data_IF_046248536186
#
_entry.id   IF_046248536186
#
_cell.length_a   1.000
_cell.length_b   1.000
_cell.length_c   1.000
_cell.angle_alpha   90.00
_cell.angle_beta   90.00
_cell.angle_gamma   90.00
#
_symmetry.space_group_name_H-M   'P 1'
#
loop_
_entity.id
_entity.type
_entity.pdbx_description
1 polymer ?
#
# COMPACT_ATOMS: atom_id res chain seq x y z
N UNK A 1 13.54 21.27 4.62
CA UNK A 1 12.89 19.73 5.55
C UNK A 1 11.70 19.36 4.80
N UNK A 2 11.74 18.54 4.21
CA UNK A 2 10.60 17.46 3.07
C UNK A 2 9.53 16.73 4.34
N UNK A 3 8.40 17.95 4.35
CA UNK A 3 7.29 17.92 5.42
C UNK A 3 6.31 16.67 4.34
N UNK A 4 6.79 15.52 4.23
CA UNK A 4 5.66 14.83 3.44
C UNK A 4 4.29 14.97 4.06
N UNK A 5 3.40 16.01 3.09
CA UNK A 5 1.84 15.95 3.68
C UNK A 5 1.05 14.53 3.81
N UNK A 6 0.93 14.25 4.71
CA UNK A 6 -0.05 12.67 4.92
C UNK A 6 -1.26 13.78 4.89
N UNK A 7 -1.89 13.68 3.88
CA UNK A 7 -3.47 13.32 3.63
C UNK A 7 -3.68 12.63 4.74
N UNK A 8 -4.47 13.14 5.77
CA UNK A 8 -5.60 12.61 6.33
C UNK A 8 -7.34 12.72 6.01
N UNK A 9 -7.64 11.38 5.39
CA UNK A 9 -8.91 11.74 4.90
C UNK A 9 -9.76 11.04 5.64
N UNK A 10 -11.29 11.42 5.81
CA UNK A 10 -12.21 10.69 6.44
C UNK A 10 -13.17 8.92 5.32
N UNK A 11 -12.95 7.82 6.08
CA UNK A 11 -13.90 7.07 5.22
C UNK A 11 -15.47 7.16 5.07
N UNK A 12 -15.90 7.64 3.80
CA UNK A 12 -17.35 7.67 3.20
C UNK A 12 -17.63 5.91 3.46
N UNK A 13 -19.28 6.43 4.09
CA UNK A 13 -19.76 4.74 3.40
C UNK A 13 -20.52 4.93 2.18
N UNK A 14 -20.46 5.65 1.39
CA UNK A 14 -20.61 5.67 0.11
C UNK A 14 -19.59 4.61 -1.19
N UNK A 15 -18.97 4.75 -0.52
CA UNK A 15 -17.78 4.18 -1.41
C UNK A 15 -17.73 2.71 -0.88
N UNK A 16 -17.35 1.92 -2.27
CA UNK A 16 -17.52 0.71 -2.29
C UNK A 16 -16.59 -0.30 -2.93
N UNK A 17 -15.75 -1.42 -2.58
CA UNK A 17 -14.70 -2.29 -3.73
C UNK A 17 -15.30 -3.89 -3.18
N UNK A 18 -15.44 -3.91 -4.66
CA UNK A 18 -15.54 -5.34 -5.09
C UNK A 18 -14.51 -6.06 -4.93
N UNK A 19 -14.46 -7.26 -4.51
CA UNK A 19 -13.41 -8.19 -3.93
C UNK A 19 -13.77 -9.59 -4.67
N UNK A 20 -12.77 -10.47 -5.26
CA UNK A 20 -13.30 -12.20 -5.74
C UNK A 20 -11.94 -12.88 -4.41
N UNK A 21 -12.08 -12.33 -3.78
CA UNK A 21 -11.25 -13.15 -2.58
C UNK A 21 -11.00 -12.70 -1.74
N UNK A 22 -11.10 -12.49 -0.08
CA UNK A 22 -10.78 -12.08 0.44
C UNK A 22 -10.48 -13.51 1.47
N UNK A 23 -8.96 -13.08 2.91
CA UNK A 23 -8.66 -14.24 3.32
C UNK A 23 -7.54 -13.45 4.85
N UNK A 24 -7.60 -13.92 5.20
CA UNK A 24 -6.76 -13.75 6.60
C UNK A 24 -7.28 -14.42 7.94
N UNK A 25 -6.57 -14.22 8.90
CA UNK A 25 -6.13 -15.56 9.69
C UNK A 25 -6.04 -14.20 10.96
N UNK A 26 -6.91 -14.80 12.12
CA UNK A 26 -7.23 -13.99 13.34
C UNK A 26 -6.75 -14.68 14.60
N UNK A 27 -5.68 -13.92 15.60
CA UNK A 27 -5.89 -14.10 16.97
C UNK A 27 -6.20 -13.05 17.57
N UNK A 28 -7.47 -13.70 18.56
CA UNK A 28 -8.25 -13.20 19.12
C UNK A 28 -8.04 -13.55 20.58
N UNK A 29 -7.59 -12.24 21.28
CA UNK A 29 -7.42 -12.42 22.87
C UNK A 29 -7.60 -11.40 23.28
N UNK A 30 -8.65 -10.83 24.54
CA UNK A 30 -9.92 -10.16 25.21
C UNK A 30 -9.98 -9.43 24.42
N UNK A 31 -10.71 -9.05 23.18
CA UNK A 31 -11.70 -8.48 22.35
C UNK A 31 -10.82 -7.99 21.68
N UNK A 32 -9.42 -8.13 21.43
CA UNK A 32 -8.34 -7.16 20.42
C UNK A 32 -8.41 -8.95 19.61
N UNK A 33 -8.50 -8.30 18.01
CA UNK A 33 -8.50 -9.64 17.21
C UNK A 33 -6.96 -8.66 16.37
N UNK A 34 -6.01 -9.31 16.16
CA UNK A 34 -4.62 -9.69 15.99
C UNK A 34 -4.57 -10.06 14.00
N UNK A 35 -4.27 -9.82 13.09
CA UNK A 35 -3.97 -10.31 11.96
C UNK A 35 -2.50 -9.87 10.96
N UNK A 36 -1.95 -10.53 10.73
CA UNK A 36 -0.46 -10.57 9.92
C UNK A 36 -0.87 -11.09 8.65
N UNK A 37 -1.60 -11.51 7.95
CA UNK A 37 -2.02 -12.22 6.72
C UNK A 37 -3.02 -12.21 6.01
N UNK A 38 -3.78 -10.93 6.23
CA UNK A 38 -4.66 -10.20 5.33
C UNK A 38 -4.34 -10.22 3.77
N UNK A 39 -5.23 -10.90 3.39
CA UNK A 39 -5.09 -10.62 1.60
C UNK A 39 -6.50 -10.58 1.03
N UNK A 40 -6.52 -9.66 0.10
CA UNK A 40 -7.68 -9.68 -0.66
C UNK A 40 -7.07 -9.19 -2.39
N UNK A 41 -8.40 -9.94 -3.11
CA UNK A 41 -8.49 -9.44 -4.51
C UNK A 41 -9.33 -9.06 -5.38
N UNK A 42 -9.03 -8.33 -5.58
CA UNK A 42 -9.99 -7.28 -7.32
C UNK A 42 -9.46 -7.74 -8.44
N UNK A 43 -10.80 -7.32 -9.17
CA UNK A 43 -10.05 -7.79 -10.52
C UNK A 43 -8.98 -6.73 -11.04
N UNK A 44 -8.16 -5.53 -10.04
CA UNK A 44 -7.39 -4.54 -10.69
C UNK A 44 -7.21 -4.61 -9.66
N UNK A 45 -7.31 -4.62 -8.11
CA UNK A 45 -6.51 -4.14 -7.09
C UNK A 45 -6.28 -5.49 -6.35
N UNK A 46 -4.61 -5.34 -5.60
CA UNK A 46 -4.47 -6.38 -4.81
C UNK A 46 -3.97 -5.76 -3.25
N UNK A 47 -4.66 -6.36 -2.21
CA UNK A 47 -4.32 -5.32 -1.04
C UNK A 47 -3.84 -6.63 0.05
N UNK A 48 -3.08 -6.30 0.78
CA UNK A 48 -2.23 -7.03 1.99
C UNK A 48 -2.58 -6.39 3.23
N UNK A 49 -2.76 -6.94 4.26
CA UNK A 49 -2.48 -6.04 5.44
C UNK A 49 -1.99 -6.61 6.85
N UNK A 50 -2.02 -6.05 8.16
CA UNK A 50 -1.45 -6.46 9.19
C UNK A 50 -2.01 -5.32 10.04
N UNK A 51 -2.29 -5.55 11.36
CA UNK A 51 -2.66 -4.78 12.45
C UNK A 51 -3.98 -5.07 13.48
N UNK A 52 -4.43 -4.88 14.11
CA UNK A 52 -4.97 -4.57 15.49
C UNK A 52 -6.84 -4.43 14.73
N UNK A 53 -7.59 -4.56 15.74
CA UNK A 53 -8.94 -4.62 15.53
C UNK A 53 -9.15 -4.54 16.78
N UNK A 54 -9.71 -3.77 17.45
CA UNK A 54 -10.38 -3.87 18.92
C UNK A 54 -11.69 -4.19 18.73
N UNK A 55 -12.11 -5.04 18.74
CA UNK A 55 -13.72 -5.55 18.71
C UNK A 55 -14.78 -5.05 20.16
N UNK A 56 -13.94 -4.77 21.44
CA UNK A 56 -14.64 -4.37 22.16
C UNK A 56 -14.78 -2.56 22.35
N UNK A 57 -13.71 -1.76 21.66
CA UNK A 57 -13.62 -0.72 21.90
C UNK A 57 -14.25 0.10 20.03
N UNK A 58 -14.55 -1.33 19.40
CA UNK A 58 -14.62 -0.75 17.98
C UNK A 58 -14.01 0.45 17.35
N UNK A 59 -12.51 -0.05 17.74
CA UNK A 59 -11.51 0.53 17.07
C UNK A 59 -10.70 0.00 16.12
N UNK A 60 -9.93 0.24 15.56
CA UNK A 60 -8.92 -0.02 14.57
C UNK A 60 -7.62 0.39 14.29
N UNK A 61 -6.33 -0.35 14.20
CA UNK A 61 -5.28 0.25 13.87
C UNK A 61 -4.47 -0.72 12.87
N UNK A 62 -4.33 -0.15 11.50
CA UNK A 62 -4.17 -1.42 10.82
C UNK A 62 -3.46 -0.56 9.43
N UNK A 63 -2.56 -1.19 8.71
CA UNK A 63 -1.43 -1.10 7.70
C UNK A 63 -1.68 -1.84 6.62
N UNK A 64 -2.98 -1.11 5.74
CA UNK A 64 -3.00 -1.57 4.30
C UNK A 64 -1.93 -1.26 3.28
N UNK A 65 -1.44 -2.44 2.49
CA UNK A 65 -0.71 -2.07 1.01
C UNK A 65 -1.86 -2.77 0.02
N UNK A 66 -2.10 -1.96 -0.87
CA UNK A 66 -2.77 -1.38 -1.76
C UNK A 66 -1.78 -2.05 -3.16
N UNK A 67 -2.01 -2.60 -4.49
CA UNK A 67 -1.34 -2.42 -5.32
C UNK A 67 -2.42 -2.75 -6.63
N UNK A 68 -2.06 -1.80 -7.79
CA UNK A 68 -2.75 -2.15 -8.74
C UNK A 68 -2.08 -2.72 -9.88
N UNK A 69 -3.24 -3.67 -10.10
CA UNK A 69 -2.67 -4.62 -11.12
C UNK A 69 -3.42 -4.33 -12.68
N UNK A 70 -4.27 -3.73 -12.70
CA UNK A 70 -5.13 -3.34 -14.30
C UNK A 70 -6.05 -2.19 -14.18
N UNK A 71 -6.15 -1.54 -14.85
CA UNK A 71 -7.53 -0.57 -14.99
C UNK A 71 -8.15 -0.81 -15.87
N UNK A 72 -9.57 -0.60 -15.72
CA UNK A 72 -10.83 -0.91 -16.62
C UNK A 72 -10.78 0.98 -17.55
N UNK A 73 -10.54 0.45 -18.64
CA UNK A 73 -10.30 1.86 -19.41
C UNK A 73 -10.98 3.26 -19.28
N UNK A 74 -11.71 3.53 -18.30
CA UNK A 74 -12.52 4.62 -17.96
C UNK A 74 -11.79 5.93 -17.52
N UNK A 75 -12.35 6.89 -17.08
CA UNK A 75 -11.33 8.15 -17.11
C UNK A 75 -10.79 8.52 -15.92
N UNK A 76 -10.37 7.28 -15.40
CA UNK A 76 -9.43 7.47 -14.40
C UNK A 76 -7.99 6.31 -14.53
N UNK A 77 -8.44 5.47 -15.71
CA UNK A 77 -7.32 4.53 -16.07
C UNK A 77 -6.06 5.26 -16.36
N UNK A 78 -6.26 6.16 -16.81
CA UNK A 78 -4.79 7.15 -17.01
C UNK A 78 -3.81 7.14 -15.93
N UNK A 79 -4.58 8.35 -14.86
CA UNK A 79 -3.71 8.18 -13.39
C UNK A 79 -3.44 7.15 -12.70
N UNK A 80 -4.35 5.77 -12.98
CA UNK A 80 -4.25 4.69 -12.67
C UNK A 80 -2.80 3.77 -12.90
N UNK A 81 -2.26 4.00 -14.25
CA UNK A 81 -1.83 3.30 -14.90
C UNK A 81 -0.17 3.40 -14.79
N UNK A 82 -0.49 5.01 -14.17
CA UNK A 82 1.18 5.63 -13.72
C UNK A 82 1.54 4.62 -12.44
N UNK A 83 0.72 4.44 -11.83
CA UNK A 83 0.58 3.90 -10.43
C UNK A 83 0.71 2.37 -10.31
N UNK A 84 0.58 1.35 -11.35
CA UNK A 84 0.81 -0.07 -12.12
C UNK A 84 1.68 -0.29 -11.69
N UNK A 85 1.68 -1.46 -10.60
CA UNK A 85 3.14 -1.86 -9.89
C UNK A 85 3.81 -1.54 -8.82
N UNK A 86 3.21 -0.15 -8.33
CA UNK A 86 3.54 0.54 -7.09
C UNK A 86 2.77 0.34 -6.01
N UNK A 87 3.11 -0.21 -4.81
CA UNK A 87 2.36 -0.79 -3.72
C UNK A 87 2.21 0.66 -2.56
N UNK A 88 0.92 0.65 -2.17
CA UNK A 88 0.40 2.44 -2.02
C UNK A 88 0.46 1.30 -0.43
N UNK A 89 0.74 2.23 0.46
CA UNK A 89 0.92 1.70 2.30
C UNK A 89 -0.25 3.35 2.88
N UNK A 90 -1.69 2.04 2.98
CA UNK A 90 -2.05 3.45 3.74
C UNK A 90 -2.26 2.31 4.93
N UNK A 91 -2.26 3.82 6.13
CA UNK A 91 -2.92 3.23 7.84
C UNK A 91 -3.78 3.67 7.85
N UNK A 92 -4.91 2.72 8.04
CA UNK A 92 -6.23 3.38 8.91
C UNK A 92 -6.14 3.38 10.31
N UNK A 93 -6.75 4.25 10.67
CA UNK A 93 -6.76 4.42 12.51
C UNK A 93 -7.98 4.72 13.23
N UNK A 94 -8.32 4.43 13.97
CA UNK A 94 -9.60 4.96 15.16
C UNK A 94 -10.81 4.57 15.05
N UNK A 95 -11.78 4.79 15.78
CA UNK A 95 -12.97 4.11 15.58
C UNK A 95 -13.32 3.85 14.36
N UNK A 96 -14.67 2.91 14.00
CA UNK A 96 -15.06 2.15 13.43
C UNK A 96 -15.98 3.22 12.40
N UNK A 97 -16.67 4.37 13.32
CA UNK A 97 -17.41 5.32 12.66
C UNK A 97 -17.06 6.34 12.61
N UNK A 98 -15.75 6.58 12.88
CA UNK A 98 -15.14 7.47 12.49
C UNK A 98 -13.41 7.47 11.82
N UNK A 99 -13.23 6.51 11.32
CA UNK A 99 -12.10 6.06 10.87
C UNK A 99 -11.22 6.52 9.72
N UNK A 100 -10.06 7.25 10.21
CA UNK A 100 -9.02 7.79 9.46
C UNK A 100 -8.45 7.18 8.55
N UNK A 101 -7.86 7.70 7.58
CA UNK A 101 -6.90 7.00 6.84
C UNK A 101 -5.52 7.87 6.36
N UNK A 102 -4.34 7.11 6.29
CA UNK A 102 -3.23 8.52 6.23
C UNK A 102 -2.57 7.27 4.63
N UNK A 103 -2.21 8.08 3.90
CA UNK A 103 -1.52 7.55 2.78
C UNK A 103 0.09 8.02 3.44
N UNK A 104 0.96 6.95 2.94
CA UNK A 104 2.34 7.44 3.79
C UNK A 104 3.44 7.34 1.73
N UNK A 105 2.77 8.80 0.99
CA UNK A 105 3.36 8.83 -0.27
C UNK A 105 5.04 8.94 -0.02
N UNK A 106 5.78 8.93 0.69
CA UNK A 106 7.08 8.61 0.79
C UNK A 106 7.34 7.28 0.81
N UNK A 107 6.82 6.61 1.26
CA UNK A 107 7.30 5.05 1.37
C UNK A 107 6.92 4.28 -0.35
N UNK A 108 5.94 5.04 -0.72
CA UNK A 108 5.42 5.23 -2.05
C UNK A 108 6.03 5.38 -3.19
N UNK A 109 6.68 6.08 -2.77
CA UNK A 109 7.85 6.81 -4.05
C UNK A 109 8.88 6.13 -4.19
N UNK A 110 9.48 5.79 -2.78
CA UNK A 110 10.61 4.99 -2.33
C UNK A 110 10.55 3.82 -2.97
N UNK A 111 8.88 2.74 -3.09
CA UNK A 111 9.10 1.80 -3.88
C UNK A 111 8.85 1.81 -5.39
N UNK A 112 8.27 2.58 -5.93
CA UNK A 112 8.42 3.12 -7.04
C UNK A 112 10.18 3.35 -8.02
N UNK A 113 10.78 4.15 -7.14
CA UNK A 113 12.27 4.28 -7.40
C UNK A 113 13.16 3.07 -7.33
N UNK A 114 12.85 2.58 -6.20
CA UNK A 114 13.48 0.69 -6.47
C UNK A 114 13.53 0.25 -7.97
N UNK A 115 12.66 0.03 -8.41
CA UNK A 115 12.27 -0.77 -9.78
C UNK A 115 13.04 -0.01 -10.86
N UNK A 116 12.96 1.41 -11.19
CA UNK A 116 13.92 2.13 -11.90
C UNK A 116 15.65 2.00 -11.42
N UNK A 117 15.56 2.20 -10.65
CA UNK A 117 16.63 2.35 -9.97
C UNK A 117 17.72 1.30 -10.00
N UNK A 118 17.27 -0.04 -10.08
CA UNK A 118 18.24 -1.02 -9.85
C UNK A 118 18.92 -1.58 -11.43
N UNK A 119 17.90 -1.23 -12.50
CA UNK A 119 18.54 -1.24 -13.61
C UNK A 119 19.49 -0.24 -13.93
N UNK A 120 19.42 0.81 -13.65
CA UNK A 120 20.42 1.89 -14.27
C UNK A 120 21.48 2.12 -13.02
N UNK A 121 21.56 2.01 -11.92
CA UNK A 121 22.84 1.82 -11.14
C UNK A 121 23.47 0.61 -11.60
N UNK A 122 22.76 -0.76 -11.76
CA UNK A 122 23.54 -1.74 -12.06
C UNK A 122 24.19 -1.94 -13.65
N UNK A 123 24.32 -1.03 -14.56
CA UNK A 123 24.63 -0.76 -15.91
C UNK A 123 25.68 0.63 -15.57
N UNK A 124 25.26 1.62 -14.37
CA UNK A 124 26.20 2.86 -14.66
C UNK A 124 27.22 2.05 -13.15
N UNK A 125 27.14 1.16 -12.79
CA UNK A 125 28.31 0.67 -11.60
C UNK A 125 28.93 -0.34 -12.50
N UNK A 126 28.83 -1.20 -13.42
CA UNK A 126 29.45 -2.67 -14.33
C UNK A 126 30.47 -1.44 -14.62
N UNK A 127 29.74 -0.30 -15.64
CA UNK A 127 30.69 0.52 -16.35
C UNK A 127 31.45 1.14 -16.11
N UNK A 128 31.81 1.52 -14.71
CA UNK A 128 32.56 2.74 -13.98
C UNK A 128 33.37 1.56 -13.58
N UNK A 129 32.88 0.13 -12.68
CA UNK A 129 33.44 -0.83 -12.28
C UNK A 129 34.63 -1.06 -13.56
N UNK A 130 34.43 -1.56 -14.87
CA UNK A 130 34.93 -1.65 -16.03
C UNK A 130 35.83 -0.79 -16.10
N UNK A 131 35.90 0.59 -15.86
CA UNK A 131 36.85 1.77 -16.34
C UNK A 131 38.14 1.50 -14.98
N UNK A 132 37.77 1.23 -14.10
CA UNK A 132 38.85 1.37 -12.86
C UNK A 132 39.08 0.16 -12.80
N UNK A 133 39.62 -1.26 -13.53
CA UNK A 133 40.45 -2.39 -13.93
C UNK A 133 40.93 -2.21 -15.01
N UNK A 134 40.81 -1.32 -15.56
CA UNK A 134 41.63 -1.27 -17.16
C UNK A 134 42.77 0.04 -17.45
N UNK A 135 43.06 0.34 -16.04
CA UNK A 135 44.43 0.92 -15.50
C UNK A 135 45.58 0.16 -15.16
#
# INVERSE_FOLDING_TARGET
MLGAKSQEQGASKADKTDFTELSGSFVIRNGVAHNEDLSAKSPFLRLTGAGDTDIGASQMDYLAKAAIVGTSGGQGAKDLADLRGLTIPVRLSGPFDALKYRIDFAAAATGAVKQQVQEKVKEQVQDRLKGLFKR
#
